data_IF_284380782002
#
_entry.id   IF_284380782002
#
_cell.length_a   1.000
_cell.length_b   1.000
_cell.length_c   1.000
_cell.angle_alpha   90.00
_cell.angle_beta   90.00
_cell.angle_gamma   90.00
#
_symmetry.space_group_name_H-M   'P 1'
#
loop_
_entity.id
_entity.type
_entity.pdbx_description
1 polymer ?
#
# COMPACT_ATOMS: atom_id res chain seq x y z
N UNK A 1 16.29 -49.78 33.96
CA UNK A 1 15.79 -48.82 35.03
C UNK A 1 16.78 -47.76 33.51
N UNK A 2 17.13 -47.97 32.82
CA UNK A 2 18.00 -46.86 31.61
C UNK A 2 16.73 -46.43 30.79
N UNK A 3 15.95 -47.74 30.13
CA UNK A 3 14.90 -47.24 29.65
C UNK A 3 14.03 -46.30 29.50
N UNK A 4 13.24 -46.36 31.18
CA UNK A 4 12.52 -45.40 31.46
C UNK A 4 12.97 -43.68 31.59
N UNK A 5 14.58 -43.32 31.95
CA UNK A 5 15.07 -42.23 31.95
C UNK A 5 15.30 -41.60 30.34
N UNK A 6 15.28 -42.38 29.32
CA UNK A 6 15.51 -41.98 27.67
C UNK A 6 14.01 -41.42 27.23
N UNK A 7 13.11 -42.11 28.07
CA UNK A 7 11.86 -41.61 27.18
C UNK A 7 11.65 -40.47 28.09
N UNK A 8 11.63 -40.26 29.18
CA UNK A 8 11.42 -39.37 30.11
C UNK A 8 12.56 -37.62 29.76
N UNK A 9 13.75 -37.93 29.11
CA UNK A 9 14.50 -36.83 28.31
C UNK A 9 14.00 -36.32 27.02
N UNK A 10 13.41 -37.43 26.59
CA UNK A 10 12.60 -37.20 25.12
C UNK A 10 11.33 -36.38 25.03
N UNK A 11 10.51 -36.56 26.30
CA UNK A 11 9.49 -36.15 26.33
C UNK A 11 9.60 -34.40 26.77
N UNK A 12 10.90 -34.03 27.64
CA UNK A 12 11.01 -33.35 27.86
C UNK A 12 11.73 -32.07 27.31
N UNK A 13 12.40 -32.66 26.16
CA UNK A 13 12.70 -32.15 25.19
C UNK A 13 11.86 -31.54 24.23
N UNK A 14 10.96 -32.40 23.83
CA UNK A 14 9.63 -31.78 23.22
C UNK A 14 8.38 -30.98 23.86
N UNK A 15 8.56 -30.76 24.88
CA UNK A 15 7.82 -29.95 26.04
C UNK A 15 8.86 -29.03 25.86
N UNK A 16 10.17 -28.87 25.58
CA UNK A 16 10.92 -27.30 25.10
C UNK A 16 10.62 -27.16 24.09
N UNK A 17 10.76 -27.31 22.88
CA UNK A 17 10.64 -27.07 21.56
C UNK A 17 8.97 -26.72 21.30
N UNK A 18 8.19 -27.16 21.96
CA UNK A 18 6.50 -26.28 22.22
C UNK A 18 6.43 -25.21 22.84
N UNK A 19 7.28 -24.71 23.97
CA UNK A 19 7.38 -23.52 24.48
C UNK A 19 8.02 -22.42 23.22
N UNK A 20 9.06 -22.81 22.26
CA UNK A 20 9.86 -21.94 21.85
C UNK A 20 8.56 -21.32 20.58
N UNK A 21 8.06 -21.62 20.50
CA UNK A 21 6.88 -20.91 18.91
C UNK A 21 5.92 -19.89 19.35
N UNK A 22 6.19 -19.81 20.53
CA UNK A 22 5.02 -17.95 21.34
C UNK A 22 5.92 -16.94 20.90
N UNK A 23 7.12 -17.04 20.49
CA UNK A 23 7.71 -15.61 20.59
C UNK A 23 8.11 -14.45 19.21
N UNK A 24 7.66 -15.74 18.03
CA UNK A 24 7.89 -14.31 17.36
C UNK A 24 6.56 -13.90 16.72
N UNK A 25 6.41 -12.97 17.34
CA UNK A 25 5.67 -11.85 17.16
C UNK A 25 6.19 -11.04 15.62
N UNK A 26 5.13 -11.08 14.87
CA UNK A 26 5.93 -10.68 13.10
C UNK A 26 5.52 -9.05 13.31
N UNK A 27 5.15 -8.60 14.52
CA UNK A 27 5.28 -6.99 14.45
C UNK A 27 6.52 -6.44 14.84
N UNK A 28 7.10 -6.19 13.18
CA UNK A 28 8.55 -5.80 12.54
C UNK A 28 8.38 -4.10 13.17
N UNK A 29 9.27 -4.61 14.28
CA UNK A 29 10.60 -3.47 14.19
C UNK A 29 9.41 -1.67 14.42
N UNK A 30 8.15 -1.24 14.15
CA UNK A 30 8.02 -0.07 14.49
C UNK A 30 8.41 0.70 15.89
N UNK A 31 9.28 1.42 15.90
CA UNK A 31 9.30 2.19 17.30
C UNK A 31 8.00 1.89 18.46
N UNK A 32 8.32 1.22 19.96
CA UNK A 32 7.57 1.05 20.56
C UNK A 32 6.91 2.15 21.27
N UNK A 33 7.42 3.23 21.16
CA UNK A 33 6.49 4.25 21.70
C UNK A 33 5.31 5.08 20.38
N UNK A 34 5.35 4.50 18.89
CA UNK A 34 4.70 4.78 17.89
C UNK A 34 3.66 3.95 17.62
N UNK A 35 2.10 4.34 18.29
CA UNK A 35 0.96 4.08 18.07
C UNK A 35 -0.38 4.37 17.51
N UNK A 36 0.38 5.28 17.07
CA UNK A 36 -0.60 6.40 16.13
C UNK A 36 -0.54 7.04 15.26
N UNK A 37 -0.75 7.55 14.18
CA UNK A 37 -0.84 7.97 12.87
C UNK A 37 -1.76 9.02 12.40
N UNK A 38 -1.34 10.56 12.67
CA UNK A 38 -1.97 11.34 11.69
C UNK A 38 -1.88 11.36 10.45
N UNK A 39 -2.59 11.43 9.46
CA UNK A 39 -2.38 11.24 7.79
C UNK A 39 -3.04 12.86 7.37
N UNK A 40 -2.95 13.90 7.99
CA UNK A 40 -3.00 15.22 7.20
C UNK A 40 -3.76 14.85 5.13
N UNK A 41 -4.63 15.70 4.83
CA UNK A 41 -4.25 15.65 3.45
C UNK A 41 -3.20 16.20 2.84
N UNK A 42 -2.84 15.08 1.85
CA UNK A 42 -1.35 15.53 1.17
C UNK A 42 -1.83 16.80 0.35
N UNK A 43 -0.23 17.65 0.33
CA UNK A 43 -0.07 18.61 -0.81
C UNK A 43 0.23 18.58 -2.45
N UNK A 44 -0.64 19.24 -3.24
CA UNK A 44 -1.03 18.59 -4.62
C UNK A 44 -0.01 20.11 -5.09
N UNK A 45 1.14 19.48 -5.74
CA UNK A 45 1.72 20.83 -7.19
C UNK A 45 1.21 20.42 -8.24
N UNK A 46 0.08 19.46 -8.78
CA UNK A 46 -0.52 19.52 -9.99
C UNK A 46 -1.52 20.24 -10.02
N UNK A 47 -1.57 19.91 -11.07
CA UNK A 47 -2.97 20.77 -12.04
C UNK A 47 -4.09 19.58 -12.14
N UNK A 48 -4.14 18.46 -11.18
CA UNK A 48 -4.78 17.62 -11.25
C UNK A 48 -5.95 17.50 -9.84
N UNK A 49 -7.13 17.90 -10.77
CA UNK A 49 -8.33 17.70 -8.96
C UNK A 49 -8.28 16.72 -8.59
N UNK A 50 -8.71 16.72 -7.04
CA UNK A 50 -9.56 15.91 -6.45
C UNK A 50 -8.13 14.63 -5.91
N UNK A 51 -7.38 14.96 -6.50
CA UNK A 51 -5.76 13.72 -6.36
C UNK A 51 -5.33 14.01 -5.02
N UNK A 52 -5.58 15.07 -4.10
CA UNK A 52 -4.89 15.27 -3.07
C UNK A 52 -5.81 14.89 -1.94
N UNK A 53 -7.30 14.63 -2.19
CA UNK A 53 -7.52 13.91 -1.61
C UNK A 53 -8.11 12.32 -1.31
N UNK A 54 -7.95 11.92 -2.71
CA UNK A 54 -8.00 10.37 -3.45
C UNK A 54 -7.11 10.02 -2.76
N UNK A 55 -5.40 10.59 -2.73
CA UNK A 55 -4.60 9.85 -2.16
C UNK A 55 -4.57 9.95 -1.08
N UNK A 56 -4.78 10.96 -0.13
CA UNK A 56 -4.93 10.77 1.51
C UNK A 56 -5.78 9.69 2.00
N UNK A 57 -7.13 9.46 1.52
CA UNK A 57 -8.27 8.65 1.63
C UNK A 57 -7.56 7.12 1.60
N UNK A 58 -7.35 7.18 0.47
CA UNK A 58 -6.64 5.63 -0.14
C UNK A 58 -5.34 5.15 1.38
N UNK A 59 -4.66 6.42 1.45
CA UNK A 59 -2.93 5.70 2.96
C UNK A 59 -4.14 5.62 3.89
N UNK A 60 -4.84 6.36 4.35
CA UNK A 60 -5.87 6.49 5.33
C UNK A 60 -6.47 5.26 5.47
N UNK A 61 -7.31 4.41 4.43
CA UNK A 61 -7.96 3.48 4.42
C UNK A 61 -6.99 1.89 4.57
N UNK A 62 -5.77 2.27 3.86
CA UNK A 62 -4.52 0.75 3.78
C UNK A 62 -4.82 1.15 5.29
N UNK A 63 -3.88 2.22 6.24
CA UNK A 63 -3.70 2.15 7.46
C UNK A 63 -5.07 1.27 8.37
N UNK A 64 -5.78 1.88 8.23
CA UNK A 64 -6.99 1.29 9.14
C UNK A 64 -7.25 -0.39 8.42
N UNK A 65 -7.28 -0.21 7.27
CA UNK A 65 -7.68 -1.93 7.24
C UNK A 65 -6.18 -3.17 7.88
N UNK A 66 -4.96 -2.76 7.58
CA UNK A 66 -4.05 -3.50 8.11
C UNK A 66 -3.34 -3.52 9.49
N UNK A 67 -4.17 -1.95 9.92
CA UNK A 67 -4.61 -2.12 11.52
C UNK A 67 -3.20 -1.83 12.28
N UNK A 68 -2.37 -1.92 11.84
CA UNK A 68 -0.64 -1.61 12.04
C UNK A 68 -0.23 -0.36 12.89
N UNK A 69 -1.16 1.03 12.46
CA UNK A 69 -1.10 2.22 13.45
C UNK A 69 -2.51 2.80 13.58
N UNK A 70 -3.07 3.14 14.94
CA UNK A 70 -4.47 3.75 14.86
C UNK A 70 -4.10 5.33 13.94
N UNK A 71 -5.08 5.42 13.23
CA UNK A 71 -5.19 6.76 12.47
C UNK A 71 -6.00 7.33 13.27
N UNK A 72 -5.83 8.95 13.75
CA UNK A 72 -6.83 9.98 14.43
C UNK A 72 -5.96 11.13 13.69
N UNK A 73 -6.71 12.53 14.24
CA UNK A 73 -6.35 13.32 13.61
C UNK A 73 -5.74 14.36 14.61
N UNK A 74 -5.57 14.38 15.30
CA UNK A 74 -5.08 15.20 16.72
C UNK A 74 -3.88 14.55 17.48
N UNK A 75 -2.96 15.19 17.91
CA UNK A 75 -2.00 14.54 19.10
C UNK A 75 -1.94 13.13 18.75
N UNK A 76 -1.67 12.65 17.75
CA UNK A 76 -0.59 11.47 17.09
C UNK A 76 1.09 11.32 17.46
N UNK A 77 1.30 9.81 17.92
CA UNK A 77 2.80 9.76 18.08
C UNK A 77 3.42 10.14 17.30
N UNK A 78 3.15 9.85 15.83
CA UNK A 78 3.62 10.58 14.41
C UNK A 78 2.66 11.04 13.42
N UNK A 79 3.30 11.53 12.32
CA UNK A 79 2.76 12.09 11.22
C UNK A 79 3.25 11.60 9.85
N UNK A 80 2.15 11.09 8.58
CA UNK A 80 2.81 11.37 7.30
C UNK A 80 2.04 12.05 6.45
N UNK A 81 2.83 12.90 5.89
CA UNK A 81 3.12 14.38 5.12
C UNK A 81 3.23 13.71 4.11
N UNK A 82 2.42 14.09 3.23
CA UNK A 82 2.55 13.62 1.60
C UNK A 82 2.35 14.88 0.54
N UNK A 83 3.07 14.85 -0.84
CA UNK A 83 3.14 15.57 -1.18
C UNK A 83 3.03 15.45 -3.22
N UNK A 84 1.51 15.83 -3.68
CA UNK A 84 2.10 15.19 -5.04
C UNK A 84 2.80 15.90 -6.24
N UNK A 85 3.79 15.51 -6.40
CA UNK A 85 4.64 16.00 -7.47
C UNK A 85 4.35 15.89 -9.16
N UNK A 86 3.69 15.17 -9.35
CA UNK A 86 3.55 14.68 -10.84
C UNK A 86 1.78 13.71 -11.09
N UNK A 87 1.56 14.28 -12.12
CA UNK A 87 0.38 13.03 -12.86
C UNK A 87 0.70 13.38 -14.09
N UNK A 88 0.82 12.36 -14.65
CA UNK A 88 0.82 11.92 -16.56
C UNK A 88 0.05 11.03 -16.55
N UNK A 89 -0.51 10.80 -17.66
CA UNK A 89 -1.74 10.42 -18.54
C UNK A 89 -1.20 10.60 -19.70
N UNK A 90 -1.29 9.32 -20.09
CA UNK A 90 -0.78 9.82 -22.08
C UNK A 90 -0.53 8.26 -22.05
N UNK A 91 -0.06 8.00 -23.76
CA UNK A 91 -0.02 6.75 -24.36
C UNK A 91 0.24 5.74 -23.80
N UNK A 92 0.33 4.49 -24.01
CA UNK A 92 0.80 3.58 -23.06
C UNK A 92 1.61 2.35 -24.65
N UNK A 93 0.19 1.67 -24.74
CA UNK A 93 0.42 1.15 -25.44
C UNK A 93 0.14 1.14 -27.07
N UNK A 94 0.82 0.51 -28.70
CA UNK A 94 0.27 0.68 -29.28
C UNK A 94 -0.48 -0.79 -30.08
N UNK A 95 -1.43 -1.01 -31.12
CA UNK A 95 -1.70 -1.71 -31.62
C UNK A 95 -1.10 -2.16 -33.05
N UNK A 96 -1.12 -2.91 -33.94
CA UNK A 96 -0.46 -3.40 -34.91
C UNK A 96 -0.85 -2.09 -36.14
N UNK A 97 -1.76 -1.27 -35.69
CA UNK A 97 -1.93 -0.38 -37.14
C UNK A 97 -1.11 0.94 -36.40
N UNK A 98 -0.39 1.44 -35.61
CA UNK A 98 0.13 2.19 -35.04
C UNK A 98 -0.81 3.10 -33.62
N UNK A 99 -2.15 2.70 -33.64
CA UNK A 99 -3.03 3.12 -32.78
C UNK A 99 -2.95 3.05 -31.50
N UNK A 100 -3.36 3.60 -30.82
CA UNK A 100 -3.18 3.77 -29.06
C UNK A 100 -4.02 2.59 -28.94
N UNK A 101 -3.74 2.08 -28.31
CA UNK A 101 -4.66 0.66 -27.12
C UNK A 101 -4.87 0.98 -25.79
N UNK A 102 -4.03 1.38 -24.95
CA UNK A 102 -3.99 2.15 -24.04
C UNK A 102 -3.09 2.96 -23.33
N UNK A 103 -3.81 3.79 -22.32
CA UNK A 103 -3.55 4.57 -22.04
C UNK A 103 -2.98 3.86 -20.40
N UNK A 104 -1.79 5.28 -19.74
CA UNK A 104 -1.53 5.08 -18.31
C UNK A 104 -1.63 6.38 -17.56
N UNK A 105 -2.40 6.41 -16.23
CA UNK A 105 -2.35 7.24 -15.91
C UNK A 105 -1.16 7.02 -14.84
N UNK A 106 -0.54 7.97 -14.42
CA UNK A 106 0.58 7.60 -13.39
C UNK A 106 0.88 8.93 -12.43
N UNK A 107 0.82 8.66 -11.36
CA UNK A 107 1.03 9.54 -10.16
C UNK A 107 2.13 9.23 -8.95
N UNK A 108 3.01 10.56 -9.21
CA UNK A 108 4.32 10.35 -8.50
C UNK A 108 3.87 11.20 -7.01
N UNK A 109 4.47 10.68 -5.64
CA UNK A 109 4.18 10.96 -4.28
C UNK A 109 5.14 11.34 -3.52
N UNK A 110 5.53 12.46 -2.98
CA UNK A 110 6.67 12.16 -1.39
C UNK A 110 6.14 12.05 -0.34
N UNK A 111 6.68 11.37 0.15
CA UNK A 111 6.20 10.96 1.52
C UNK A 111 7.23 11.74 2.76
N UNK A 112 6.66 11.67 4.04
CA UNK A 112 7.55 11.89 4.93
C UNK A 112 6.80 11.37 6.40
N UNK A 113 7.87 10.29 6.87
CA UNK A 113 6.80 9.95 8.35
C UNK A 113 8.22 10.52 9.23
N UNK A 114 7.03 11.28 9.91
CA UNK A 114 8.05 11.99 11.35
C UNK A 114 7.07 11.49 12.57
N UNK A 115 8.64 11.04 13.51
CA UNK A 115 7.90 11.01 14.92
C UNK A 115 8.02 12.31 15.49
N UNK A 116 6.86 12.67 16.12
CA UNK A 116 6.33 13.59 17.00
C UNK A 116 7.17 13.78 18.42
N UNK A 117 7.55 12.66 18.97
CA UNK A 117 7.67 12.25 20.02
C UNK A 117 9.31 12.69 20.15
N UNK A 118 9.93 11.95 19.11
CA UNK A 118 11.85 11.98 19.05
C UNK A 118 12.26 13.26 17.96
N UNK A 119 11.27 14.12 17.67
CA UNK A 119 11.03 15.19 16.68
C UNK A 119 11.98 14.93 15.89
N UNK A 120 12.15 13.70 15.02
CA UNK A 120 12.83 13.20 14.19
C UNK A 120 12.08 12.76 12.96
N UNK A 121 12.52 12.22 11.71
CA UNK A 121 11.80 12.32 10.20
C UNK A 121 12.49 10.47 10.17
N UNK A 122 11.51 9.63 10.40
CA UNK A 122 11.50 8.23 10.56
C UNK A 122 12.05 7.65 8.93
N UNK A 123 11.22 7.85 7.80
CA UNK A 123 11.12 7.72 6.46
C UNK A 123 10.94 8.71 5.72
N UNK A 124 11.40 9.06 4.64
CA UNK A 124 11.05 9.70 3.88
C UNK A 124 11.72 9.34 2.39
N UNK A 125 10.37 9.43 1.18
CA UNK A 125 10.64 8.27 -0.23
C UNK A 125 9.78 9.25 -1.13
N UNK A 126 10.41 8.76 -2.28
CA UNK A 126 9.49 8.55 -3.68
C UNK A 126 8.34 7.58 -3.85
N UNK A 127 7.21 8.05 -4.26
CA UNK A 127 6.37 6.46 -4.29
C UNK A 127 5.48 6.72 -5.72
N UNK A 128 5.28 5.80 -6.66
CA UNK A 128 4.76 5.83 -7.66
C UNK A 128 3.74 4.57 -8.42
N UNK A 129 2.91 5.43 -8.07
CA UNK A 129 1.56 4.04 -8.82
C UNK A 129 1.44 4.46 -10.82
N UNK A 130 0.47 3.77 -11.09
CA UNK A 130 0.15 3.58 -12.30
C UNK A 130 -1.07 2.68 -12.69
N UNK A 131 -2.19 2.85 -13.29
CA UNK A 131 -2.93 2.15 -13.94
C UNK A 131 -3.27 2.18 -15.68
N UNK A 132 -3.87 1.33 -15.76
CA UNK A 132 -3.70 1.15 -17.46
C UNK A 132 -5.16 1.49 -17.75
N UNK A 133 -5.57 2.01 -18.96
CA UNK A 133 -6.83 2.23 -19.09
C UNK A 133 -7.35 2.23 -21.01
N UNK A 134 -8.52 1.99 -21.77
CA UNK A 134 -8.48 1.76 -22.47
C UNK A 134 -9.77 2.94 -22.80
N UNK A 135 -9.75 3.73 -24.03
CA UNK A 135 -10.65 4.77 -24.34
C UNK A 135 -11.96 4.21 -24.35
N UNK A 136 -12.39 3.27 -24.48
CA UNK A 136 -14.03 2.52 -24.87
C UNK A 136 -14.63 2.39 -23.95
N UNK A 137 -15.64 3.12 -23.41
CA UNK A 137 -16.61 2.87 -22.47
C UNK A 137 -16.41 2.14 -20.82
N UNK A 138 -17.16 1.11 -20.73
CA UNK A 138 -17.34 0.32 -18.89
C UNK A 138 -15.42 -0.24 -19.25
N UNK A 139 -15.12 0.08 -18.32
CA UNK A 139 -13.80 -1.05 -18.35
C UNK A 139 -14.00 -2.55 -17.90
N UNK A 140 -15.11 -2.88 -17.67
CA UNK A 140 -15.79 -4.52 -17.59
C UNK A 140 -15.87 -4.86 -18.60
N UNK A 141 -15.56 -4.24 -20.27
CA UNK A 141 -15.39 -4.80 -21.51
C UNK A 141 -14.41 -3.83 -22.29
N UNK A 142 -13.27 -3.51 -21.93
CA UNK A 142 -12.55 -2.65 -22.70
C UNK A 142 -11.11 -4.11 -22.96
N UNK A 143 -11.25 -5.11 -22.71
CA UNK A 143 -10.19 -6.60 -23.14
C UNK A 143 -9.37 -5.82 -22.00
N UNK A 144 -9.13 -4.81 -21.05
CA UNK A 144 -7.60 -4.63 -20.95
C UNK A 144 -7.66 -5.13 -18.75
N UNK A 145 -6.46 -5.51 -18.52
CA UNK A 145 -6.22 -5.94 -17.19
C UNK A 145 -6.22 -4.79 -16.53
N UNK A 146 -6.96 -4.02 -16.08
CA UNK A 146 -6.58 -2.64 -15.54
C UNK A 146 -6.17 -2.41 -13.93
N UNK A 147 -6.07 -3.55 -13.30
CA UNK A 147 -5.11 -2.92 -11.88
C UNK A 147 -3.87 -4.19 -11.79
N UNK A 148 -4.00 -5.12 -13.07
CA UNK A 148 -2.76 -6.25 -13.48
C UNK A 148 -2.60 -7.53 -12.15
N UNK A 149 -3.79 -7.69 -12.04
CA UNK A 149 -4.63 -8.64 -11.00
C UNK A 149 -4.31 -10.49 -11.76
N UNK A 150 -4.12 -10.13 -13.62
CA UNK A 150 -4.19 -11.36 -14.29
C UNK A 150 -5.27 -11.25 -14.64
N UNK A 151 -6.54 -10.62 -14.22
CA UNK A 151 -8.01 -11.18 -14.93
C UNK A 151 -8.08 -9.99 -15.95
N UNK A 152 -9.55 -10.36 -16.78
CA UNK A 152 -10.00 -9.01 -17.50
C UNK A 152 -11.53 -8.79 -17.54
N UNK A 153 -12.22 -8.08 -17.37
CA UNK A 153 -13.64 -7.82 -17.54
C UNK A 153 -14.35 -8.36 -17.31
N UNK A 154 -15.31 -9.65 -17.38
CA UNK A 154 -16.40 -10.50 -16.81
C UNK A 154 -15.39 -11.09 -15.69
N UNK A 155 -14.60 -11.46 -16.03
CA UNK A 155 -13.70 -12.19 -15.13
C UNK A 155 -13.42 -11.80 -13.48
N UNK A 156 -13.10 -10.30 -13.69
CA UNK A 156 -12.45 -9.32 -12.77
C UNK A 156 -14.22 -8.61 -12.20
N UNK A 157 -14.80 -8.75 -11.10
CA UNK A 157 -15.91 -8.20 -10.45
C UNK A 157 -15.23 -6.85 -9.79
N UNK A 158 -14.06 -6.40 -9.57
CA UNK A 158 -13.80 -5.34 -9.29
C UNK A 158 -13.51 -4.26 -10.27
N UNK A 159 -13.01 -4.41 -12.03
CA UNK A 159 -13.18 -3.71 -12.96
C UNK A 159 -14.77 -3.31 -13.19
N UNK A 160 -14.71 -2.13 -12.78
CA UNK A 160 -16.13 -1.32 -13.50
C UNK A 160 -16.03 0.09 -13.29
N UNK A 161 -16.50 0.71 -13.81
CA UNK A 161 -16.87 2.71 -14.54
C UNK A 161 -16.22 3.04 -15.30
N UNK A 162 -15.56 4.25 -14.80
CA UNK A 162 -14.94 5.21 -15.86
C UNK A 162 -13.43 4.44 -15.65
N UNK A 163 -13.06 4.47 -17.16
CA UNK A 163 -11.69 3.65 -17.40
C UNK A 163 -10.52 4.75 -16.27
N UNK A 164 -10.62 6.00 -17.63
CA UNK A 164 -9.59 6.79 -16.44
C UNK A 164 -9.27 7.22 -14.81
N UNK A 165 -10.76 6.71 -14.45
CA UNK A 165 -10.88 6.95 -13.12
C UNK A 165 -10.56 5.60 -12.24
N UNK A 166 -10.67 4.92 -12.51
CA UNK A 166 -10.45 3.73 -12.14
C UNK A 166 -8.66 2.99 -12.26
N UNK A 167 -8.09 3.55 -13.21
CA UNK A 167 -6.71 3.57 -13.56
C UNK A 167 -6.17 4.28 -12.36
N UNK A 168 -7.00 5.34 -12.03
CA UNK A 168 -6.45 6.67 -10.78
C UNK A 168 -6.70 5.83 -9.33
N UNK A 169 -7.68 5.10 -9.41
CA UNK A 169 -7.63 3.99 -8.14
C UNK A 169 -6.66 3.49 -8.00
N UNK A 170 -6.43 2.35 -8.61
CA UNK A 170 -5.38 1.46 -8.66
C UNK A 170 -3.90 2.17 -8.85
N UNK A 171 -3.87 3.48 -9.15
CA UNK A 171 -2.70 3.89 -8.89
C UNK A 171 -2.38 4.43 -7.67
N UNK A 172 -3.79 5.01 -6.99
CA UNK A 172 -3.57 5.24 -5.88
C UNK A 172 -3.65 4.13 -4.19
N UNK A 173 -4.07 2.87 -4.95
CA UNK A 173 -4.22 1.86 -4.13
C UNK A 173 -2.27 1.34 -4.06
N UNK A 174 -1.96 1.44 -5.06
CA UNK A 174 -0.44 1.11 -5.53
C UNK A 174 0.72 1.50 -4.38
N UNK A 175 0.31 3.06 -4.85
CA UNK A 175 1.45 3.69 -3.42
C UNK A 175 0.52 3.81 -1.95
N UNK A 176 -0.24 3.37 -1.82
CA UNK A 176 -0.79 3.28 -0.62
C UNK A 176 -0.18 1.87 0.29
N UNK A 177 -0.40 0.94 -0.92
CA UNK A 177 0.62 -0.09 -0.62
C UNK A 177 2.23 -0.24 -0.20
N UNK A 178 2.71 0.59 -1.05
CA UNK A 178 4.18 0.52 -1.25
C UNK A 178 4.76 1.51 0.18
N UNK A 179 3.97 2.46 0.00
CA UNK A 179 3.98 3.13 1.68
C UNK A 179 3.84 2.34 2.86
N UNK A 180 2.89 1.88 2.69
CA UNK A 180 2.84 0.39 4.25
C UNK A 180 4.00 -0.72 4.39
N UNK A 181 4.29 -1.18 3.38
CA UNK A 181 5.55 -2.22 3.07
C UNK A 181 6.84 -1.64 3.53
N UNK A 182 7.22 -0.45 3.20
CA UNK A 182 8.15 0.79 3.34
C UNK A 182 7.70 0.87 5.02
N UNK A 183 6.99 1.47 5.68
CA UNK A 183 6.54 1.21 6.42
C UNK A 183 6.97 -0.08 7.78
N UNK A 184 6.71 -1.14 7.84
CA UNK A 184 6.70 -2.31 7.74
C UNK A 184 8.33 -2.76 7.60
N UNK A 185 8.77 -2.33 6.79
CA UNK A 185 10.44 -3.10 6.74
C UNK A 185 11.41 -2.22 7.23
N UNK A 186 11.27 -0.98 7.22
CA UNK A 186 12.59 -0.56 7.66
C UNK A 186 12.76 -1.01 8.59
N UNK A 187 13.00 -1.51 9.19
CA UNK A 187 13.30 -1.46 10.79
C UNK A 187 13.48 -3.06 10.97
#
# INVERSE_FOLDING_TARGET
MIGRIKINISILLILLIAYSCGFYSLSGSLPPHIKTISIPMVENETAEFGIAESISDGIQSRFNDEGILRVIADNADSILRGTVKKVTDGPYTYNKNESVSEYRYKIDVNIEWYDNKNEKTILKGNYSGWGAYGLSGDISSDGIDNDNDGKIDSEDDNEFGEPRLFASKVAVQKIAEDIINDIMTTW
#
